data_IF_850807851880
#
_entry.id   IF_850807851880
#
_cell.length_a   1.000
_cell.length_b   1.000
_cell.length_c   1.000
_cell.angle_alpha   90.00
_cell.angle_beta   90.00
_cell.angle_gamma   90.00
#
_symmetry.space_group_name_H-M   'P 1'
#
loop_
_entity.id
_entity.type
_entity.pdbx_description
1 polymer ?
#
# COMPACT_ATOMS: atom_id res chain seq x y z
N UNK A 1 31.53 -76.44 -16.73
CA UNK A 1 31.05 -76.21 -15.81
C UNK A 1 30.52 -74.52 -15.86
N UNK A 2 29.29 -73.51 -15.83
CA UNK A 2 28.98 -72.66 -16.28
C UNK A 2 28.46 -71.80 -14.32
N UNK A 3 29.94 -71.71 -13.55
CA UNK A 3 29.02 -70.38 -12.54
C UNK A 3 28.61 -69.05 -13.04
N UNK A 4 27.36 -69.06 -13.16
CA UNK A 4 26.43 -67.76 -13.64
C UNK A 4 26.53 -67.11 -12.41
N UNK A 5 26.68 -65.56 -12.61
CA UNK A 5 26.08 -64.86 -11.38
C UNK A 5 24.82 -65.01 -10.69
N UNK A 6 25.23 -64.64 -9.68
CA UNK A 6 23.84 -65.34 -8.27
C UNK A 6 24.20 -64.25 -7.49
N UNK A 7 24.04 -62.76 -7.95
CA UNK A 7 24.48 -61.67 -7.12
C UNK A 7 23.51 -60.27 -7.18
N UNK A 8 22.26 -60.60 -8.14
CA UNK A 8 20.80 -59.42 -8.27
C UNK A 8 19.93 -59.78 -7.63
N UNK A 9 20.03 -60.63 -6.74
CA UNK A 9 18.87 -61.02 -5.54
C UNK A 9 18.95 -60.93 -4.36
N UNK A 10 19.38 -59.55 -4.15
CA UNK A 10 19.29 -59.02 -2.71
C UNK A 10 18.59 -57.83 -3.02
N UNK A 11 17.52 -57.49 -2.84
CA UNK A 11 16.28 -56.71 -2.75
C UNK A 11 16.71 -55.86 -1.46
N UNK A 12 17.72 -54.77 -1.57
CA UNK A 12 18.51 -54.15 -0.56
C UNK A 12 17.31 -53.44 -0.06
N UNK A 13 16.72 -54.00 1.07
CA UNK A 13 15.18 -53.41 1.66
C UNK A 13 14.74 -52.16 1.56
N UNK A 14 13.75 -51.39 0.71
CA UNK A 14 13.16 -50.75 0.87
C UNK A 14 12.10 -50.65 2.18
N UNK A 15 12.33 -50.64 3.21
CA UNK A 15 11.94 -50.71 4.65
C UNK A 15 12.38 -49.51 5.18
N UNK A 16 12.13 -48.18 4.40
CA UNK A 16 11.82 -47.11 5.38
C UNK A 16 11.18 -46.99 6.20
N UNK A 17 11.40 -47.00 7.41
CA UNK A 17 10.74 -47.23 8.85
C UNK A 17 9.51 -46.74 9.00
N UNK A 18 8.23 -47.04 9.00
CA UNK A 18 7.19 -46.79 9.14
C UNK A 18 6.92 -44.63 10.13
N UNK A 19 7.76 -45.25 11.32
CA UNK A 19 8.31 -44.36 11.90
C UNK A 19 8.90 -42.92 11.49
N UNK A 20 10.00 -43.26 10.85
CA UNK A 20 10.92 -42.04 10.10
C UNK A 20 9.82 -41.11 8.87
N UNK A 21 9.17 -42.58 8.49
CA UNK A 21 8.12 -41.51 7.07
C UNK A 21 6.97 -41.01 8.13
N UNK A 22 6.83 -41.41 9.07
CA UNK A 22 6.09 -40.41 10.23
C UNK A 22 6.46 -39.00 10.35
N UNK A 23 7.66 -39.12 10.69
CA UNK A 23 8.44 -37.90 11.32
C UNK A 23 8.56 -37.24 10.52
N UNK A 24 9.03 -37.53 8.83
CA UNK A 24 8.95 -36.87 8.02
C UNK A 24 7.94 -35.89 7.82
N UNK A 25 6.38 -36.81 7.54
CA UNK A 25 5.44 -36.18 7.42
C UNK A 25 5.14 -35.11 8.32
N UNK A 26 5.01 -35.56 9.67
CA UNK A 26 5.04 -34.24 10.49
C UNK A 26 5.92 -32.81 10.27
N UNK A 27 7.24 -33.05 10.18
CA UNK A 27 7.99 -32.28 10.31
C UNK A 27 7.48 -31.13 8.51
N UNK A 28 7.13 -31.95 7.37
CA UNK A 28 6.83 -30.97 6.04
C UNK A 28 5.48 -30.43 6.63
N UNK A 29 4.53 -30.93 7.22
CA UNK A 29 3.29 -30.34 7.86
C UNK A 29 3.61 -28.88 8.56
N UNK A 30 4.96 -29.29 9.47
CA UNK A 30 5.41 -27.68 9.83
C UNK A 30 5.99 -26.81 9.52
N UNK A 31 6.24 -27.02 8.21
CA UNK A 31 6.92 -26.10 7.12
C UNK A 31 8.55 -26.26 7.59
N UNK A 32 9.08 -27.45 7.69
CA UNK A 32 10.77 -27.81 7.92
C UNK A 32 10.71 -28.26 6.44
N UNK A 33 11.94 -28.12 5.97
CA UNK A 33 12.42 -28.70 4.38
C UNK A 33 13.30 -29.68 4.70
N UNK A 34 13.63 -30.44 4.32
CA UNK A 34 14.84 -31.06 3.91
C UNK A 34 15.51 -30.95 2.79
N UNK A 35 16.84 -30.97 2.96
CA UNK A 35 18.07 -30.15 1.99
C UNK A 35 19.02 -31.30 1.72
N UNK A 36 18.66 -32.44 2.53
CA UNK A 36 19.89 -33.93 1.98
C UNK A 36 21.10 -33.62 3.08
N UNK A 37 20.66 -32.34 4.25
CA UNK A 37 21.95 -32.78 5.37
C UNK A 37 21.44 -33.58 6.58
N UNK A 38 22.11 -33.37 7.65
CA UNK A 38 21.67 -34.54 8.96
C UNK A 38 20.97 -33.88 9.74
N UNK A 39 20.14 -32.17 9.35
CA UNK A 39 19.27 -31.59 10.13
C UNK A 39 18.26 -30.94 8.83
N UNK A 40 16.65 -30.56 9.52
CA UNK A 40 15.85 -30.29 8.94
C UNK A 40 15.87 -28.92 9.18
N UNK A 41 15.99 -28.37 7.72
CA UNK A 41 15.90 -26.72 7.68
C UNK A 41 14.76 -25.79 8.41
N UNK A 42 14.39 -25.38 9.30
CA UNK A 42 12.81 -25.02 9.83
C UNK A 42 12.60 -24.02 8.71
N UNK A 43 11.24 -23.88 8.96
CA UNK A 43 10.85 -22.90 8.23
C UNK A 43 10.85 -21.46 8.74
N UNK A 44 11.24 -20.60 7.61
CA UNK A 44 11.26 -19.17 7.56
C UNK A 44 10.10 -18.56 7.64
N UNK A 45 9.72 -17.55 8.03
CA UNK A 45 9.13 -16.45 8.41
C UNK A 45 8.86 -15.81 7.11
N UNK A 46 8.18 -14.83 6.66
CA UNK A 46 8.17 -13.28 5.32
C UNK A 46 9.11 -13.03 5.73
N UNK A 47 10.16 -12.82 4.59
CA UNK A 47 10.97 -11.92 4.37
C UNK A 47 11.17 -10.67 4.92
N UNK A 48 11.59 -9.79 5.80
CA UNK A 48 10.81 -8.54 6.50
C UNK A 48 10.71 -7.47 5.01
N UNK A 49 10.00 -6.40 5.02
CA UNK A 49 9.75 -5.70 4.10
C UNK A 49 11.09 -4.00 4.30
N UNK A 50 11.93 -4.20 3.60
CA UNK A 50 12.83 -2.94 4.02
C UNK A 50 12.42 -1.74 3.33
N UNK A 51 11.59 -1.98 2.41
CA UNK A 51 11.40 -0.74 1.48
C UNK A 51 9.90 0.05 2.03
N UNK A 52 9.35 -1.05 3.29
CA UNK A 52 8.42 -0.24 4.27
C UNK A 52 8.49 1.21 3.92
N UNK A 53 10.20 1.89 4.68
CA UNK A 53 10.33 3.17 4.94
C UNK A 53 9.90 3.89 3.96
N UNK A 54 10.51 3.65 3.03
CA UNK A 54 10.54 4.62 1.32
C UNK A 54 9.22 5.05 1.07
N UNK A 55 8.20 3.48 0.58
CA UNK A 55 6.66 3.91 0.56
C UNK A 55 6.70 4.67 1.27
N UNK A 56 6.09 5.00 2.59
CA UNK A 56 6.00 5.58 3.78
C UNK A 56 6.18 7.24 2.87
N UNK A 57 7.30 7.49 2.95
CA UNK A 57 8.24 8.85 2.63
C UNK A 57 7.78 9.45 1.08
N UNK A 58 7.62 8.50 0.40
CA UNK A 58 6.74 9.11 -0.30
C UNK A 58 5.05 9.35 -0.71
N UNK A 59 4.35 8.53 0.30
CA UNK A 59 3.51 9.11 0.36
C UNK A 59 3.28 10.35 1.24
N UNK A 60 3.81 10.42 2.38
CA UNK A 60 3.94 11.86 3.46
C UNK A 60 4.48 12.87 1.89
N UNK A 61 5.47 12.54 1.41
CA UNK A 61 5.82 13.40 0.51
C UNK A 61 4.53 14.01 -0.41
N UNK A 62 3.90 12.99 -1.31
CA UNK A 62 2.75 13.16 -1.42
C UNK A 62 1.79 14.03 -1.40
N UNK A 63 1.28 13.59 -0.15
CA UNK A 63 0.10 13.99 0.69
C UNK A 63 0.62 15.62 1.39
N UNK A 64 2.17 15.83 1.45
CA UNK A 64 2.53 16.74 1.34
C UNK A 64 2.10 18.55 0.84
N UNK A 65 2.78 17.82 -0.89
CA UNK A 65 2.69 18.34 -1.85
C UNK A 65 1.01 19.05 -2.08
N UNK A 66 0.26 18.04 -1.98
CA UNK A 66 -1.37 18.28 -2.18
C UNK A 66 -1.90 19.08 -0.93
N UNK A 67 -1.67 19.26 -0.39
CA UNK A 67 -2.09 19.86 0.87
C UNK A 67 -1.05 21.65 0.59
N UNK A 68 0.01 21.45 0.30
CA UNK A 68 0.54 23.05 -0.21
C UNK A 68 -0.32 23.78 -1.62
N UNK A 69 -0.75 22.64 -2.38
CA UNK A 69 -1.14 22.80 -3.50
C UNK A 69 -2.60 23.50 -2.91
N UNK A 70 -3.30 23.06 -2.50
CA UNK A 70 -5.08 23.40 -1.91
C UNK A 70 -4.73 24.57 -1.12
N UNK A 71 -4.01 24.75 -0.19
CA UNK A 71 -3.44 26.13 0.45
C UNK A 71 -3.36 27.42 -0.97
N UNK A 72 -2.48 26.94 -1.25
CA UNK A 72 -2.16 27.70 -2.56
C UNK A 72 -3.74 28.28 -3.18
N UNK A 73 -4.38 27.23 -3.69
CA UNK A 73 -5.91 27.42 -4.48
C UNK A 73 -6.54 28.09 -3.42
N UNK A 74 -6.82 27.69 -2.34
CA UNK A 74 -7.89 28.52 -1.40
C UNK A 74 -7.29 30.04 -1.34
N UNK A 75 -5.98 30.58 -1.15
CA UNK A 75 -5.50 31.95 -0.90
C UNK A 75 -6.13 32.47 -2.42
N UNK A 76 -5.74 31.96 -3.63
CA UNK A 76 -6.42 32.59 -4.70
C UNK A 76 -7.21 33.07 -4.63
N UNK A 77 -8.24 31.75 -4.26
CA UNK A 77 -9.69 31.87 -4.28
C UNK A 77 -10.33 33.26 -3.39
N UNK A 78 -9.47 33.03 -2.42
CA UNK A 78 -10.46 34.00 -1.22
C UNK A 78 -9.48 35.71 -1.60
N UNK A 79 -8.59 35.73 -2.56
CA UNK A 79 -8.05 37.40 -3.22
C UNK A 79 -8.52 37.49 -4.11
N UNK A 80 -8.82 36.30 -5.09
CA UNK A 80 -10.27 36.88 -6.50
C UNK A 80 -11.23 37.47 -5.80
N UNK A 81 -12.20 36.49 -4.62
CA UNK A 81 -12.85 36.84 -3.59
C UNK A 81 -13.24 38.52 -3.11
N UNK A 82 -12.00 38.91 -2.54
CA UNK A 82 -11.79 39.99 -2.00
C UNK A 82 -11.42 40.83 -2.63
N UNK A 83 -10.82 40.88 -4.19
CA UNK A 83 -10.71 41.78 -4.98
C UNK A 83 -11.71 42.06 -5.77
N UNK A 84 -12.73 40.93 -6.13
CA UNK A 84 -14.55 41.45 -7.12
C UNK A 84 -15.19 42.23 -6.13
N UNK A 85 -15.18 42.04 -4.84
CA UNK A 85 -15.70 43.34 -3.91
C UNK A 85 -15.51 44.43 -3.65
N UNK A 86 -14.08 44.75 -4.50
CA UNK A 86 -12.96 46.26 -4.58
C UNK A 86 -13.28 46.91 -6.07
N UNK A 87 -13.29 46.19 -7.10
CA UNK A 87 -14.02 45.62 -8.40
C UNK A 87 -15.54 46.17 -8.73
N UNK A 88 -16.17 47.23 -8.53
CA UNK A 88 -17.51 47.58 -8.69
C UNK A 88 -17.54 47.81 -10.32
N UNK A 89 -18.29 47.15 -10.74
CA UNK A 89 -18.94 46.96 -12.08
C UNK A 89 -19.39 48.14 -12.57
N UNK A 90 -17.97 48.42 -13.67
CA UNK A 90 -18.82 49.86 -14.30
C UNK A 90 -19.86 49.60 -15.36
N UNK A 91 -20.81 49.83 -14.90
CA UNK A 91 -22.55 50.29 -15.78
C UNK A 91 -22.87 49.29 -16.15
N UNK A 92 -23.75 49.08 -15.33
CA UNK A 92 -25.13 48.76 -15.24
C UNK A 92 -26.09 49.06 -14.51
N UNK A 93 -27.26 50.14 -14.66
CA UNK A 93 -27.88 51.22 -14.14
C UNK A 93 -29.28 50.32 -14.10
N UNK A 94 -30.09 49.69 -13.43
CA UNK A 94 -31.58 49.72 -12.81
C UNK A 94 -32.02 48.05 -13.16
N UNK A 95 -30.76 47.42 -13.16
CA UNK A 95 -31.26 46.00 -12.68
C UNK A 95 -31.22 45.40 -11.20
N UNK A 96 -32.17 45.11 -10.39
CA UNK A 96 -31.84 44.63 -9.51
C UNK A 96 -31.07 43.01 -9.12
N UNK A 97 -29.82 43.05 -9.03
CA UNK A 97 -28.81 42.12 -9.34
C UNK A 97 -28.01 41.20 -7.66
N UNK A 98 -29.25 40.16 -7.02
CA UNK A 98 -29.18 39.35 -6.16
C UNK A 98 -28.51 38.14 -6.66
N UNK A 99 -27.94 37.11 -6.47
CA UNK A 99 -27.36 36.86 -5.04
C UNK A 99 -25.91 37.20 -5.07
N UNK A 100 -25.17 37.80 -5.59
CA UNK A 100 -23.85 37.56 -5.37
C UNK A 100 -22.95 37.47 -3.82
N UNK A 101 -23.56 37.31 -3.01
CA UNK A 101 -23.28 37.58 -1.82
C UNK A 101 -23.66 35.83 -1.48
N UNK A 102 -23.88 34.81 -1.86
CA UNK A 102 -24.97 33.63 -1.79
C UNK A 102 -23.84 33.08 -2.43
N UNK A 103 -23.28 33.47 -3.98
CA UNK A 103 -22.03 32.62 -4.46
C UNK A 103 -20.98 32.99 -3.74
N UNK A 104 -20.63 33.81 -2.95
CA UNK A 104 -19.55 34.80 -1.95
C UNK A 104 -19.38 33.44 -0.89
N UNK A 105 -20.24 33.41 -0.36
CA UNK A 105 -20.23 32.04 1.12
C UNK A 105 -19.81 31.13 0.48
N UNK A 106 -20.46 29.90 -0.25
CA UNK A 106 -20.02 28.91 -1.35
C UNK A 106 -18.60 28.96 -1.96
N UNK A 107 -18.30 30.18 -2.06
CA UNK A 107 -16.78 30.13 -2.77
C UNK A 107 -15.96 30.08 -1.40
N UNK A 108 -16.30 31.10 -0.40
CA UNK A 108 -15.24 30.96 0.44
C UNK A 108 -15.68 29.29 1.35
N UNK A 109 -16.66 28.79 1.62
CA UNK A 109 -16.81 27.26 1.71
C UNK A 109 -16.03 26.51 0.96
N UNK A 110 -15.70 26.99 -0.23
CA UNK A 110 -14.99 25.95 -1.14
C UNK A 110 -13.45 26.22 -0.85
N UNK A 111 -12.79 27.27 -0.92
CA UNK A 111 -11.59 27.62 0.06
C UNK A 111 -11.32 26.49 1.30
N UNK A 112 -12.50 26.71 2.05
CA UNK A 112 -11.86 26.03 3.72
C UNK A 112 -12.07 24.48 3.17
N UNK A 113 -12.83 24.14 2.45
CA UNK A 113 -12.59 22.60 2.08
C UNK A 113 -11.56 21.93 1.74
N UNK A 114 -11.19 23.14 0.69
CA UNK A 114 -9.66 22.76 -0.26
C UNK A 114 -8.93 22.65 1.08
N UNK A 115 -8.87 23.53 1.96
CA UNK A 115 -7.46 23.02 3.24
C UNK A 115 -8.23 22.55 4.22
N UNK A 116 -9.50 21.32 4.18
CA UNK A 116 -9.62 20.41 4.91
C UNK A 116 -10.31 21.21 6.38
N UNK A 117 -10.82 22.60 6.28
CA UNK A 117 -11.17 22.77 7.73
C UNK A 117 -12.41 22.29 8.61
N UNK A 118 -13.00 21.84 7.73
CA UNK A 118 -14.49 20.61 7.75
C UNK A 118 -14.76 19.82 8.57
N UNK A 119 -13.49 19.29 9.07
CA UNK A 119 -13.61 18.21 10.06
C UNK A 119 -13.42 18.58 11.37
#
# INVERSE_FOLDING_TARGET
>A
MRLGNLLTETGLSVHKNNSETSAQRTLSRLGYTDNGGEEWTPPLGKPPKFDLIDELRKEIAELKSQKHINEIKAMGIEEAVNNADNETYIGVTDGEFPPQKQYRAEILVFADNLRGKND
#
